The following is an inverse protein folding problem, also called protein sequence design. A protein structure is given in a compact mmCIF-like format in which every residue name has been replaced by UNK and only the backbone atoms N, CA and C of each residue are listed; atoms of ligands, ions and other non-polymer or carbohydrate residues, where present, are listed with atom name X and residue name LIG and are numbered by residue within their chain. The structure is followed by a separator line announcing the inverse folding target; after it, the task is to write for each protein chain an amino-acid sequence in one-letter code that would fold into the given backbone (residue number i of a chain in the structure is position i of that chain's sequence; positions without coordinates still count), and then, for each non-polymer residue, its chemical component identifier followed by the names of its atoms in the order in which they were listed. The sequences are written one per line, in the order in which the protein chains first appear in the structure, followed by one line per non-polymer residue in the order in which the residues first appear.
data_IF_940523514680
#
_entry.id   IF_940523514680
#
_cell.length_a   1.000
_cell.length_b   1.000
_cell.length_c   1.000
_cell.angle_alpha   90.00
_cell.angle_beta   90.00
_cell.angle_gamma   90.00
#
_symmetry.space_group_name_H-M   'P 1'
#
loop_
_entity.id
_entity.type
_entity.pdbx_description
1 polymer ?
#
# COMPACT_ATOMS: atom_id res chain seq x y z
N UNK A 1 12.23 18.95 30.96
CA UNK A 1 13.58 19.30 30.35
C UNK A 1 13.87 18.35 29.37
N UNK A 2 13.68 18.69 28.18
CA UNK A 2 13.59 17.60 27.03
C UNK A 2 14.91 17.18 26.52
N UNK A 3 15.44 15.81 26.67
CA UNK A 3 16.73 15.49 26.97
C UNK A 3 17.33 15.71 25.00
N UNK A 4 18.52 16.19 25.18
CA UNK A 4 18.81 16.34 23.44
C UNK A 4 19.15 14.62 23.11
N UNK A 5 19.49 14.93 22.02
CA UNK A 5 19.78 13.48 21.08
C UNK A 5 21.05 12.63 21.70
N UNK A 6 22.23 13.98 21.90
CA UNK A 6 23.19 13.60 22.45
C UNK A 6 23.31 12.61 24.06
N UNK A 7 21.95 13.64 24.81
CA UNK A 7 21.89 13.36 26.04
C UNK A 7 21.21 11.58 25.97
N UNK A 8 20.35 11.59 24.98
CA UNK A 8 19.18 10.11 24.92
C UNK A 8 20.46 9.28 24.58
N UNK A 9 21.71 9.30 23.13
CA UNK A 9 22.56 8.44 23.32
C UNK A 9 23.77 7.69 24.14
N UNK A 10 23.21 8.59 25.21
CA UNK A 10 23.78 7.95 26.83
C UNK A 10 22.99 7.77 27.40
N UNK A 11 21.96 7.90 27.69
CA UNK A 11 20.98 6.93 28.36
C UNK A 11 20.42 5.96 27.23
N UNK A 12 20.37 5.76 26.59
CA UNK A 12 19.93 4.60 25.53
C UNK A 12 21.36 4.47 24.62
N UNK A 13 22.29 3.75 25.01
CA UNK A 13 23.20 3.23 24.21
C UNK A 13 23.32 2.17 23.19
N UNK A 14 22.12 1.24 23.54
CA UNK A 14 22.17 0.03 22.50
C UNK A 14 20.51 0.32 21.74
N UNK A 15 20.03 1.71 22.07
CA UNK A 15 18.66 1.58 21.17
C UNK A 15 19.53 2.49 19.84
N UNK A 16 18.73 2.67 18.82
CA UNK A 16 18.79 3.00 17.75
C UNK A 16 18.08 4.55 17.57
N UNK A 17 18.59 5.78 17.91
CA UNK A 17 17.99 6.98 17.90
C UNK A 17 18.71 7.59 16.31
N UNK A 18 17.34 8.46 15.58
CA UNK A 18 17.51 8.93 14.16
C UNK A 18 16.62 10.24 14.21
N UNK A 19 17.36 11.13 13.66
CA UNK A 19 17.17 12.20 13.72
C UNK A 19 15.94 12.68 11.92
N UNK A 20 15.16 13.27 12.35
CA UNK A 20 13.93 13.18 11.25
C UNK A 20 14.26 14.78 10.81
N UNK A 21 14.30 15.00 9.19
CA UNK A 21 14.09 16.50 8.66
C UNK A 21 12.99 16.90 8.92
N UNK A 22 12.86 17.96 9.44
CA UNK A 22 12.06 18.85 9.18
C UNK A 22 11.03 19.11 8.01
N UNK A 23 12.21 19.14 7.27
CA UNK A 23 11.66 19.76 5.52
C UNK A 23 10.82 18.12 5.03
N UNK A 24 11.30 16.74 5.46
CA UNK A 24 10.69 15.80 5.21
C UNK A 24 9.54 15.59 5.95
N UNK A 25 9.18 15.79 7.39
CA UNK A 25 7.94 16.36 8.03
C UNK A 25 7.07 16.74 7.72
N UNK A 26 7.45 18.11 6.99
CA UNK A 26 6.08 19.13 6.49
C UNK A 26 5.46 18.80 5.24
N UNK A 27 6.61 18.08 4.58
CA UNK A 27 6.27 17.63 3.03
C UNK A 27 5.18 16.56 3.14
N UNK A 28 5.39 15.53 4.22
CA UNK A 28 5.29 13.80 4.33
C UNK A 28 3.51 14.27 4.84
N UNK A 29 3.51 15.24 5.56
CA UNK A 29 2.39 15.64 6.41
C UNK A 29 1.21 16.79 5.32
N UNK A 30 2.07 17.30 4.06
CA UNK A 30 1.17 17.83 3.25
C UNK A 30 0.66 16.82 2.18
N UNK A 31 1.74 15.92 1.79
CA UNK A 31 0.87 14.64 0.96
C UNK A 31 0.08 13.35 1.91
N UNK A 32 0.20 13.46 2.67
CA UNK A 32 -1.17 12.84 3.68
C UNK A 32 -2.34 13.67 4.08
N UNK A 33 -2.73 13.56 2.84
CA UNK A 33 -4.31 14.22 3.32
C UNK A 33 -5.36 13.38 2.74
N UNK A 34 -5.04 11.87 2.23
CA UNK A 34 -5.84 11.45 1.45
C UNK A 34 -6.22 9.89 2.58
N UNK A 35 -7.09 10.59 3.28
CA UNK A 35 -7.32 9.60 4.79
C UNK A 35 -9.16 10.32 5.37
N UNK A 36 -9.98 9.10 5.72
CA UNK A 36 -11.12 9.71 5.90
C UNK A 36 -11.61 10.62 6.80
N UNK A 37 -10.50 10.54 8.13
CA UNK A 37 -10.61 11.14 9.30
C UNK A 37 -9.54 11.78 10.05
N UNK A 38 -8.81 12.85 10.77
CA UNK A 38 -8.01 13.02 11.05
C UNK A 38 -7.21 12.20 11.85
N UNK A 39 -7.85 10.84 12.66
CA UNK A 39 -7.01 9.93 13.49
C UNK A 39 -6.31 9.11 12.22
N UNK A 40 -7.08 8.94 11.27
CA UNK A 40 -6.66 7.70 10.48
C UNK A 40 -5.27 8.61 9.38
N UNK A 41 -5.66 9.92 9.10
CA UNK A 41 -4.61 10.45 8.38
C UNK A 41 -3.38 10.65 9.51
N UNK A 42 -3.25 10.80 11.08
CA UNK A 42 -2.58 10.79 11.59
C UNK A 42 -1.44 9.67 11.78
N UNK A 43 -2.42 8.83 12.29
CA UNK A 43 -1.74 7.21 12.15
C UNK A 43 -0.76 6.80 10.53
N UNK A 44 -1.69 7.36 9.40
CA UNK A 44 -0.88 7.02 8.43
C UNK A 44 0.57 7.62 8.29
N UNK A 45 0.63 9.63 8.52
CA UNK A 45 1.71 9.88 8.97
C UNK A 45 2.69 9.49 9.39
N UNK A 46 2.55 9.25 10.74
CA UNK A 46 3.51 8.29 11.71
C UNK A 46 3.97 7.35 11.05
N UNK A 47 3.24 6.09 10.40
CA UNK A 47 3.61 4.93 9.82
C UNK A 47 4.56 5.37 8.57
N UNK A 48 3.85 6.40 7.75
CA UNK A 48 4.95 7.02 6.42
C UNK A 48 6.46 7.07 7.17
N UNK A 49 6.27 8.16 7.83
CA UNK A 49 7.36 9.04 8.80
C UNK A 49 8.06 7.61 9.34
N UNK A 50 8.03 6.77 10.27
CA UNK A 50 9.12 5.46 10.80
C UNK A 50 9.24 4.62 9.97
N UNK A 51 8.22 4.72 8.33
CA UNK A 51 8.83 3.61 7.24
C UNK A 51 9.97 3.92 6.66
N UNK A 52 10.03 5.40 6.09
CA UNK A 52 10.80 6.25 5.61
C UNK A 52 11.90 6.50 6.26
N UNK A 53 12.30 6.38 7.86
CA UNK A 53 13.28 6.73 8.41
C UNK A 53 14.22 5.65 8.55
N UNK A 54 13.26 3.86 9.11
CA UNK A 54 14.34 2.76 9.06
C UNK A 54 14.79 2.54 7.80
N UNK A 55 13.71 2.52 6.76
CA UNK A 55 14.42 2.24 5.37
C UNK A 55 15.89 2.80 5.36
N UNK A 56 15.90 4.62 5.32
CA UNK A 56 17.04 5.33 5.04
C UNK A 56 17.91 4.86 5.61
N UNK A 57 17.90 4.76 7.17
CA UNK A 57 18.62 4.21 8.03
C UNK A 57 19.70 2.43 7.71
N UNK A 58 18.32 1.95 7.28
CA UNK A 58 18.89 -0.07 7.04
C UNK A 58 19.41 0.31 5.73
N UNK A 59 19.33 1.38 4.86
CA UNK A 59 19.88 1.33 3.73
C UNK A 59 21.65 2.07 3.48
N UNK A 60 22.12 2.20 4.53
CA UNK A 60 23.10 3.27 4.46
C UNK A 60 24.32 2.31 4.26
N UNK A 61 24.67 0.92 4.76
CA UNK A 61 25.30 0.10 5.18
C UNK A 61 25.09 -1.09 4.39
N UNK A 62 24.11 -1.47 3.92
CA UNK A 62 23.60 -2.84 3.43
C UNK A 62 24.24 -2.98 1.72
N UNK A 63 24.36 -4.45 1.66
CA UNK A 63 25.03 -5.00 0.39
C UNK A 63 23.46 -5.07 -0.52
N UNK A 64 23.81 -4.62 -2.03
CA UNK A 64 22.77 -4.99 -2.34
C UNK A 64 21.77 -5.73 -2.76
N UNK A 65 21.90 -7.39 -2.28
CA UNK A 65 20.84 -8.12 -2.21
C UNK A 65 20.00 -8.22 -1.30
N UNK A 66 20.14 -6.79 -0.18
CA UNK A 66 19.85 -6.95 1.15
C UNK A 66 19.25 -5.74 1.35
N UNK A 67 18.93 -4.69 0.19
CA UNK A 67 18.15 -3.34 0.35
C UNK A 67 16.67 -3.67 0.73
N UNK A 68 16.82 -3.11 2.21
CA UNK A 68 15.06 -3.26 2.77
C UNK A 68 13.99 -2.50 1.29
N UNK A 69 13.05 -3.45 1.34
CA UNK A 69 11.84 -2.98 0.42
C UNK A 69 10.63 -3.13 1.24
N UNK A 70 9.85 -2.68 0.30
CA UNK A 70 8.15 -2.37 1.20
C UNK A 70 7.85 -3.59 0.56
N UNK A 71 7.57 -4.45 2.07
CA UNK A 71 6.62 -5.43 2.03
C UNK A 71 5.31 -5.70 0.99
N UNK A 72 4.63 -4.63 0.84
CA UNK A 72 3.24 -4.44 0.85
C UNK A 72 3.25 -3.55 -0.29
N UNK A 73 3.95 -2.67 -0.92
CA UNK A 73 4.04 -1.64 -2.17
C UNK A 73 3.14 -0.52 -1.13
N UNK A 74 3.56 0.72 -1.73
CA UNK A 74 3.05 1.75 -0.92
C UNK A 74 1.66 1.80 -1.04
N UNK A 75 1.25 1.75 -2.36
CA UNK A 75 -0.35 1.96 -1.87
C UNK A 75 -1.66 1.02 -1.13
N UNK A 76 -1.24 -0.56 -1.01
CA UNK A 76 -1.52 -1.12 -0.51
C UNK A 76 -1.54 -0.75 0.92
N UNK A 77 -0.14 -0.30 1.36
CA UNK A 77 0.40 0.52 3.24
C UNK A 77 -0.38 1.83 3.46
N UNK A 78 -0.84 2.48 2.76
CA UNK A 78 -1.87 4.02 2.57
C UNK A 78 -3.04 3.31 2.58
N UNK A 79 -4.05 2.27 2.28
CA UNK A 79 -4.66 1.88 2.61
C UNK A 79 -5.08 0.79 3.83
N UNK A 80 -4.26 0.02 4.10
CA UNK A 80 -3.67 -0.47 5.45
C UNK A 80 -3.65 0.71 6.82
N UNK A 81 -2.91 1.55 6.68
CA UNK A 81 -2.86 2.96 7.19
C UNK A 81 -4.14 3.44 7.28
N UNK A 82 -5.36 3.61 6.84
CA UNK A 82 -6.66 4.13 7.00
C UNK A 82 -6.76 3.20 8.51
N UNK A 83 -7.06 2.10 8.31
CA UNK A 83 -7.26 1.33 9.39
C UNK A 83 -6.44 0.39 10.43
N UNK A 84 -5.21 0.14 10.61
CA UNK A 84 -4.00 -0.70 11.49
C UNK A 84 -2.80 0.27 11.52
N UNK A 85 -2.71 0.36 12.65
CA UNK A 85 -1.58 0.72 13.03
C UNK A 85 -0.26 0.00 12.35
N UNK A 86 1.03 0.01 11.50
CA UNK A 86 2.15 -0.44 11.76
C UNK A 86 2.78 -0.73 9.68
N UNK A 87 3.70 -0.60 9.62
CA UNK A 87 4.12 -1.23 8.08
C UNK A 87 5.19 -2.65 8.40
N UNK A 88 5.51 -3.22 7.35
CA UNK A 88 6.12 -4.10 7.03
C UNK A 88 6.96 -3.40 5.66
N UNK A 89 8.35 -4.16 6.38
CA UNK A 89 9.81 -3.83 5.27
C UNK A 89 10.70 -5.68 5.13
N UNK A 90 10.91 -5.63 3.89
CA UNK A 90 11.18 -7.03 3.71
C UNK A 90 12.88 -6.92 3.45
N UNK A 91 13.66 -8.06 3.97
CA UNK A 91 15.07 -7.83 3.38
C UNK A 91 15.49 -9.21 3.07
N UNK A 92 15.62 -9.29 1.96
CA UNK A 92 15.48 -11.03 1.29
C UNK A 92 14.64 -11.33 2.08
N UNK A 93 14.64 -12.81 2.41
CA UNK A 93 13.57 -13.68 3.29
C UNK A 93 12.47 -13.25 4.43
N UNK A 94 13.15 -12.23 5.30
CA UNK A 94 13.23 -12.10 6.61
C UNK A 94 11.86 -10.37 6.40
N UNK A 95 10.51 -10.29 6.99
CA UNK A 95 10.14 -9.24 7.21
C UNK A 95 9.96 -8.74 8.49
N UNK A 96 10.25 -7.55 8.67
CA UNK A 96 10.36 -6.97 9.66
C UNK A 96 8.86 -5.69 9.86
N UNK A 97 8.41 -5.91 10.50
CA UNK A 97 6.98 -5.14 11.25
C UNK A 97 7.80 -3.85 11.99
N UNK A 98 7.46 -2.84 11.64
CA UNK A 98 7.62 -1.42 12.41
C UNK A 98 5.91 -1.09 12.88
N UNK A 99 6.17 -0.84 13.84
CA UNK A 99 4.95 -0.18 14.86
C UNK A 99 5.33 1.13 16.05
N UNK A 100 4.63 2.01 14.96
CA UNK A 100 5.25 3.19 15.21
C UNK A 100 4.38 3.56 16.87
N UNK A 101 4.71 4.47 17.65
CA UNK A 101 3.79 5.03 18.90
C UNK A 101 4.69 6.36 19.02
N UNK A 102 3.93 6.99 19.60
CA UNK A 102 4.07 8.78 20.79
C UNK A 102 4.11 8.19 21.73
N UNK A 103 3.81 7.31 22.49
CA UNK A 103 3.70 6.72 23.68
C UNK A 103 5.46 6.73 23.81
N UNK A 104 5.95 7.39 24.90
CA UNK A 104 7.35 7.66 25.56
C UNK A 104 7.74 6.30 26.86
N UNK A 105 6.50 5.73 27.07
CA UNK A 105 6.43 5.04 28.09
C UNK A 105 7.06 3.73 27.41
N UNK A 106 8.24 3.36 27.56
CA UNK A 106 8.49 1.68 27.20
C UNK A 106 8.65 0.54 27.74
N UNK A 107 7.31 0.51 28.77
CA UNK A 107 7.31 -0.71 29.86
C UNK A 107 6.58 -1.87 29.07
N UNK A 108 5.30 -1.47 28.01
CA UNK A 108 5.09 -2.49 27.22
C UNK A 108 5.36 -2.07 25.44
N UNK A 109 5.18 -2.94 24.95
CA UNK A 109 5.11 -3.11 23.49
C UNK A 109 3.64 -3.27 22.93
N UNK A 110 2.58 -2.45 22.38
CA UNK A 110 1.82 -2.73 21.88
C UNK A 110 1.82 -3.39 20.15
N UNK A 111 1.10 -4.37 19.96
CA UNK A 111 1.08 -4.88 18.54
C UNK A 111 -0.10 -5.22 18.19
N UNK A 112 -0.90 -4.70 17.11
CA UNK A 112 -2.00 -5.07 16.23
C UNK A 112 -2.37 -6.29 16.05
N UNK A 113 -2.89 -7.26 15.93
CA UNK A 113 -3.55 -8.41 16.12
C UNK A 113 -3.32 -9.13 14.50
N UNK A 114 -3.37 -8.09 13.82
CA UNK A 114 -3.44 -8.21 11.94
C UNK A 114 -2.54 -8.21 11.72
N UNK A 115 -0.96 -7.96 12.60
CA UNK A 115 0.41 -7.98 11.94
C UNK A 115 1.18 -9.37 12.98
N UNK A 116 0.41 -9.75 13.20
CA UNK A 116 1.08 -11.23 14.17
C UNK A 116 -0.46 -12.67 13.61
N UNK A 117 -1.22 -12.27 13.75
CA UNK A 117 -2.29 -13.63 13.05
C UNK A 117 -2.70 -13.55 11.50
N UNK A 118 -2.64 -12.46 10.65
CA UNK A 118 -2.97 -12.99 9.31
C UNK A 118 -1.25 -13.37 8.38
N UNK A 119 -1.62 -14.23 7.65
CA UNK A 119 -0.76 -14.53 6.92
C UNK A 119 -0.44 -14.12 5.62
N UNK A 120 -1.27 -13.16 5.32
CA UNK A 120 -0.59 -11.66 4.36
C UNK A 120 0.46 -10.70 5.10
N UNK A 121 0.08 -10.46 6.47
CA UNK A 121 1.23 -9.68 6.91
C UNK A 121 2.02 -9.94 7.88
N UNK A 122 1.59 -11.42 8.63
CA UNK A 122 2.77 -11.65 9.41
C UNK A 122 4.06 -11.52 9.32
N UNK A 123 5.14 -10.97 9.90
CA UNK A 123 6.35 -10.55 10.18
C UNK A 123 7.59 -11.83 11.38
N UNK A 124 8.91 -11.69 10.95
CA UNK A 124 9.62 -12.63 11.62
C UNK A 124 10.21 -11.89 12.51
N UNK A 125 9.83 -10.52 12.41
CA UNK A 125 10.58 -9.51 13.75
C UNK A 125 9.96 -8.36 14.09
N UNK A 126 9.67 -7.87 14.94
CA UNK A 126 8.97 -6.76 15.28
C UNK A 126 9.33 -5.47 16.14
N UNK A 127 9.41 -4.32 15.36
CA UNK A 127 10.35 -3.12 16.10
C UNK A 127 9.45 -2.19 16.88
N UNK A 128 10.14 -1.60 17.79
CA UNK A 128 9.16 -0.66 18.65
C UNK A 128 9.83 0.56 18.43
N UNK A 129 9.15 1.43 17.52
CA UNK A 129 9.41 2.97 17.17
C UNK A 129 8.35 3.98 18.26
N UNK A 130 9.02 4.49 19.21
CA UNK A 130 8.72 5.80 19.71
C UNK A 130 9.26 7.11 18.65
N UNK A 131 8.15 7.80 17.84
CA UNK A 131 8.29 9.06 17.40
C UNK A 131 7.61 10.01 18.02
N UNK A 132 8.61 11.39 17.93
CA UNK A 132 8.24 12.83 18.82
C UNK A 132 8.63 13.49 17.18
N UNK A 133 7.42 13.87 16.24
CA UNK A 133 7.63 14.20 15.37
C UNK A 133 7.87 15.52 15.69
N UNK A 134 7.44 16.69 16.64
CA UNK A 134 7.48 17.81 16.94
C UNK A 134 9.24 18.37 17.76
N UNK A 135 9.53 17.19 17.80
CA UNK A 135 10.68 17.11 18.20
C UNK A 135 11.89 16.79 17.62
N UNK A 136 11.59 16.07 16.29
CA UNK A 136 12.07 15.88 14.93
C UNK A 136 13.19 14.50 15.25
N UNK A 137 12.31 13.45 16.05
CA UNK A 137 13.26 12.56 16.32
C UNK A 137 12.41 11.43 16.08
N UNK A 138 13.13 9.80 16.30
CA UNK A 138 12.62 8.95 16.32
C UNK A 138 13.60 7.75 16.49
N UNK A 139 13.05 7.42 17.87
CA UNK A 139 13.46 6.05 18.46
C UNK A 139 13.04 4.74 18.49
N UNK A 140 13.84 3.97 18.26
CA UNK A 140 13.46 1.79 18.08
C UNK A 140 14.11 1.37 19.34
N UNK A 141 12.98 1.62 20.37
CA UNK A 141 14.06 1.29 21.48
C UNK A 141 13.90 -0.38 21.68
N UNK A 142 13.73 -1.30 20.93
CA UNK A 142 13.78 -2.56 20.58
C UNK A 142 12.93 -3.12 19.98
N UNK A 143 13.62 -4.77 19.61
CA UNK A 143 12.55 -5.45 18.32
C UNK A 143 12.49 -6.84 19.73
N UNK A 144 11.40 -7.78 19.31
CA UNK A 144 11.25 -9.22 18.93
C UNK A 144 11.21 -9.98 18.20
N UNK A 145 11.12 -11.25 18.38
CA UNK A 145 10.66 -12.34 17.31
C UNK A 145 9.53 -12.81 17.15
N UNK A 146 8.45 -13.37 16.53
CA UNK A 146 7.50 -13.63 15.67
C UNK A 146 7.01 -14.79 17.06
N UNK A 147 8.34 -15.67 17.46
CA UNK A 147 8.33 -16.85 18.15
C UNK A 147 8.01 -16.31 19.68
N UNK A 148 9.04 -15.26 19.61
CA UNK A 148 9.12 -14.86 21.43
C UNK A 148 7.85 -13.55 21.74
N UNK A 149 7.45 -13.37 20.62
CA UNK A 149 5.97 -12.41 20.84
C UNK A 149 4.65 -13.46 21.15
N UNK A 150 4.25 -14.56 20.58
CA UNK A 150 3.33 -15.60 20.86
C UNK A 150 3.72 -16.48 21.75
N UNK A 151 4.69 -16.33 22.76
CA UNK A 151 5.05 -17.03 23.59
C UNK A 151 5.03 -16.58 24.70
N UNK A 152 5.38 -15.11 24.72
CA UNK A 152 5.36 -13.91 25.93
C UNK A 152 4.15 -12.70 25.78
N UNK A 153 4.09 -12.62 25.13
CA UNK A 153 2.49 -11.19 24.89
C UNK A 153 1.48 -11.82 25.53
N UNK A 154 0.98 -10.78 25.89
CA UNK A 154 -0.58 -11.02 26.84
C UNK A 154 -1.46 -10.24 25.78
N UNK A 155 -2.08 -11.56 25.30
CA UNK A 155 -3.18 -11.18 24.31
C UNK A 155 -4.71 -10.02 24.68
N UNK A 156 -4.97 -9.28 24.64
CA UNK A 156 -5.91 -8.44 25.28
C UNK A 156 -7.16 -8.61 23.59
N UNK A 157 -8.22 -9.39 24.36
CA UNK A 157 -9.58 -9.79 23.07
C UNK A 157 -10.15 -8.35 22.88
N UNK A 158 -10.22 -7.44 23.69
CA UNK A 158 -10.81 -6.21 23.74
C UNK A 158 -10.85 -5.23 22.94
N UNK A 159 -9.31 -4.97 22.62
CA UNK A 159 -8.90 -3.74 21.49
C UNK A 159 -8.10 -5.25 20.23
N UNK A 160 -7.58 -6.27 20.25
CA UNK A 160 -7.12 -7.05 19.68
C UNK A 160 -5.44 -6.81 19.82
N UNK A 161 -5.02 -6.31 20.82
CA UNK A 161 -3.51 -6.05 20.90
C UNK A 161 -2.88 -6.87 21.82
N UNK A 162 -1.29 -7.43 21.02
CA UNK A 162 -0.26 -8.07 22.03
C UNK A 162 0.43 -7.40 22.63
N UNK A 163 0.42 -7.51 23.79
CA UNK A 163 1.34 -6.32 24.72
C UNK A 163 2.00 -7.52 25.26
N UNK A 164 3.92 -6.54 25.14
CA UNK A 164 5.06 -7.78 25.31
C UNK A 164 5.92 -6.71 26.54
N UNK A 165 6.08 -7.19 27.76
CA UNK A 165 6.41 -6.39 28.32
C UNK A 165 8.13 -6.55 28.15
N UNK A 166 8.60 -4.90 28.49
CA UNK A 166 9.90 -4.37 27.49
C UNK A 166 11.32 -5.83 27.97
N UNK A 167 10.87 -6.45 29.33
CA UNK A 167 11.92 -7.75 29.89
C UNK A 167 11.88 -8.37 28.85
N UNK A 168 10.77 -8.52 27.75
CA UNK A 168 11.12 -10.10 26.76
C UNK A 168 11.44 -9.25 25.37
N UNK A 169 11.71 -7.90 24.95
CA UNK A 169 12.49 -7.18 24.30
C UNK A 169 14.22 -7.00 24.07
N UNK A 170 14.81 -7.31 22.84
CA UNK A 170 16.17 -7.04 23.10
C UNK A 170 16.29 -5.62 22.46
N UNK A 171 17.01 -4.35 22.89
CA UNK A 171 17.57 -3.56 22.74
C UNK A 171 18.45 -3.40 21.64
N UNK A 172 19.31 -4.21 21.25
CA UNK A 172 21.01 -3.55 20.41
C UNK A 172 20.22 -4.58 19.06
N UNK A 173 19.72 -3.60 18.06
CA UNK A 173 19.07 -4.55 16.44
C UNK A 173 20.47 -4.87 16.03
N UNK A 174 21.37 -4.67 16.29
CA UNK A 174 22.80 -5.41 15.69
C UNK A 174 22.65 -6.99 16.38
N UNK A 175 22.08 -7.48 17.25
CA UNK A 175 21.76 -8.61 17.76
C UNK A 175 20.60 -9.47 16.47
N UNK A 176 19.73 -8.57 16.28
CA UNK A 176 18.81 -9.08 15.36
C UNK A 176 19.41 -9.92 14.17
N UNK A 177 20.41 -9.19 13.42
CA UNK A 177 21.03 -9.17 12.36
C UNK A 177 21.88 -10.69 12.78
N UNK A 178 22.60 -10.60 13.67
CA UNK A 178 23.48 -11.48 13.88
C UNK A 178 22.78 -12.79 14.18
N UNK A 179 21.70 -12.80 14.84
CA UNK A 179 20.51 -13.75 15.04
C UNK A 179 20.03 -14.04 13.72
N UNK A 180 19.83 -13.14 12.84
CA UNK A 180 19.32 -13.89 11.40
C UNK A 180 20.34 -14.84 10.21
N UNK A 181 21.59 -14.27 10.11
CA UNK A 181 22.39 -14.93 9.58
C UNK A 181 23.20 -16.33 10.51
N UNK A 182 23.07 -16.25 12.05
CA UNK A 182 23.67 -17.91 12.54
C UNK A 182 22.48 -19.08 13.45
N UNK A 183 21.43 -18.11 13.11
CA UNK A 183 20.17 -19.25 13.94
C UNK A 183 18.78 -18.85 12.71
N UNK A 184 19.21 -19.47 11.35
CA UNK A 184 17.56 -19.13 10.58
C UNK A 184 16.31 -19.61 11.85
N UNK A 185 15.30 -18.45 11.60
CA UNK A 185 14.31 -18.68 12.64
C UNK A 185 13.22 -19.77 11.72
N UNK A 186 12.44 -20.41 12.33
CA UNK A 186 11.35 -21.05 11.65
C UNK A 186 10.46 -20.00 11.19
N UNK A 187 10.18 -19.71 9.72
CA UNK A 187 8.47 -18.94 9.54
C UNK A 187 7.49 -18.98 10.34
N UNK A 188 7.10 -17.79 10.48
CA UNK A 188 5.87 -17.46 11.35
C UNK A 188 4.74 -19.23 10.82
N UNK A 189 3.94 -19.30 11.58
CA UNK A 189 2.82 -20.34 11.35
C UNK A 189 1.79 -19.90 11.68
N UNK A 190 1.22 -19.14 10.66
CA UNK A 190 -0.49 -18.78 11.53
C UNK A 190 -1.21 -19.21 10.53
N UNK A 191 -2.51 -20.05 11.14
CA UNK A 191 -3.79 -20.36 10.80
C UNK A 191 -4.42 -19.48 9.62
N UNK A 192 -4.60 -20.45 8.37
CA UNK A 192 -5.29 -19.59 7.57
C UNK A 192 -6.79 -19.05 7.43
N UNK A 193 -6.88 -18.33 7.14
CA UNK A 193 -8.40 -17.82 7.59
C UNK A 193 -9.42 -18.46 6.37
N UNK A 194 -10.72 -18.15 6.73
CA UNK A 194 -11.95 -18.44 5.96
C UNK A 194 -11.66 -17.04 4.60
N UNK A 195 -12.45 -17.62 3.82
CA UNK A 195 -12.81 -16.58 2.51
C UNK A 195 -14.33 -16.03 2.99
N UNK A 196 -14.36 -14.67 2.88
CA UNK A 196 -15.88 -14.12 2.64
C UNK A 196 -16.65 -14.78 1.46
N UNK A 197 -18.07 -15.34 1.95
CA UNK A 197 -18.75 -15.33 0.85
C UNK A 197 -18.77 -13.44 -0.17
N UNK A 198 -19.30 -13.37 -1.65
CA UNK A 198 -19.48 -11.87 -2.04
C UNK A 198 -20.57 -11.31 -1.18
N UNK A 199 -21.72 -11.47 -1.00
CA UNK A 199 -22.76 -11.04 -0.01
C UNK A 199 -22.38 -10.60 0.97
N UNK A 200 -21.49 -11.07 1.94
CA UNK A 200 -21.07 -10.98 3.27
C UNK A 200 -19.77 -9.95 2.95
N UNK A 201 -18.80 -9.74 1.65
CA UNK A 201 -18.18 -9.17 1.44
C UNK A 201 -18.32 -7.56 1.54
N UNK A 202 -19.25 -7.35 0.37
CA UNK A 202 -19.96 -6.14 0.27
C UNK A 202 -20.46 -5.61 1.14
N UNK A 203 -21.31 -6.45 2.10
CA UNK A 203 -21.95 -5.83 3.23
C UNK A 203 -21.17 -5.20 4.37
N UNK A 204 -20.31 -6.10 4.76
CA UNK A 204 -19.09 -5.73 5.30
C UNK A 204 -18.38 -4.57 5.21
N UNK A 205 -17.87 -4.83 3.73
CA UNK A 205 -17.19 -3.21 3.17
C UNK A 205 -18.32 -1.90 3.36
N UNK A 206 -19.57 -2.47 2.89
CA UNK A 206 -20.73 -1.29 3.09
C UNK A 206 -20.95 -0.73 4.84
N UNK A 207 -20.81 -1.60 5.32
CA UNK A 207 -20.79 -1.39 6.95
C UNK A 207 -19.77 -0.42 7.53
N UNK A 208 -18.40 -1.14 7.76
CA UNK A 208 -17.29 -0.22 8.03
C UNK A 208 -16.45 0.63 7.32
N UNK A 209 -17.77 1.00 5.92
CA UNK A 209 -17.04 2.20 5.00
C UNK A 209 -17.89 3.35 5.26
N UNK A 210 -18.68 3.49 6.45
CA UNK A 210 -19.59 4.31 6.85
C UNK A 210 -18.45 5.48 7.50
N UNK A 211 -18.63 6.32 7.06
CA UNK A 211 -18.19 7.64 7.76
C UNK A 211 -18.02 7.82 9.20
N UNK A 212 -16.95 7.85 9.80
CA UNK A 212 -16.59 7.67 11.60
C UNK A 212 -15.79 8.18 11.89
N UNK A 213 -15.26 9.12 12.92
CA UNK A 213 -14.42 10.17 13.37
C UNK A 213 -13.17 8.93 13.70
N UNK A 214 -13.22 7.40 13.95
CA UNK A 214 -12.76 6.57 14.52
C UNK A 214 -12.03 4.89 13.92
N UNK A 215 -11.54 4.40 13.65
CA UNK A 215 -11.02 3.23 12.78
C UNK A 215 -11.82 1.93 13.14
N UNK A 216 -12.61 1.37 12.21
CA UNK A 216 -13.64 0.37 12.07
C UNK A 216 -12.74 -0.99 12.39
N UNK A 217 -11.53 -1.19 13.24
CA UNK A 217 -10.66 -1.85 13.05
C UNK A 217 -11.70 -3.27 14.14
N UNK A 218 -12.64 -2.60 15.15
CA UNK A 218 -13.16 -3.22 16.31
C UNK A 218 -14.60 -3.44 15.93
N UNK A 219 -15.16 -3.38 14.71
CA UNK A 219 -16.41 -3.22 14.74
C UNK A 219 -17.37 -4.48 13.93
N UNK A 220 -16.15 -5.69 13.46
CA UNK A 220 -16.32 -6.66 12.78
C UNK A 220 -15.67 -8.06 13.93
N UNK A 221 -15.60 -8.99 13.39
CA UNK A 221 -15.26 -10.43 13.88
C UNK A 221 -14.07 -10.43 13.42
N UNK A 222 -13.03 -10.88 13.80
CA UNK A 222 -11.89 -11.00 13.64
C UNK A 222 -11.14 -11.69 12.22
N UNK A 223 -12.18 -12.66 12.27
CA UNK A 223 -11.52 -13.94 10.72
C UNK A 223 -11.98 -12.68 9.59
N UNK A 224 -13.53 -12.23 9.82
CA UNK A 224 -14.23 -11.01 8.85
C UNK A 224 -13.52 -10.39 8.45
N UNK A 225 -12.91 -9.41 9.38
CA UNK A 225 -11.58 -8.40 9.23
C UNK A 225 -10.95 -8.65 8.82
N UNK A 226 -9.89 -10.06 9.29
CA UNK A 226 -8.58 -10.44 8.27
C UNK A 226 -8.76 -10.85 6.89
N UNK A 227 -10.03 -11.31 6.83
CA UNK A 227 -10.51 -12.09 5.59
C UNK A 227 -10.21 -10.82 4.34
N UNK A 228 -11.28 -9.71 4.76
CA UNK A 228 -10.91 -8.22 4.42
C UNK A 228 -9.82 -7.25 4.21
N UNK A 229 -9.06 -7.36 5.07
CA UNK A 229 -7.44 -6.85 4.94
C UNK A 229 -6.66 -7.92 4.20
N UNK A 230 -6.66 -9.65 4.45
CA UNK A 230 -5.89 -9.85 3.15
C UNK A 230 -6.60 -9.85 1.78
N UNK A 231 -7.40 -9.01 1.45
CA UNK A 231 -7.88 -8.83 0.21
C UNK A 231 -7.77 -7.53 -0.62
N UNK A 232 -6.81 -7.54 -1.12
CA UNK A 232 -6.35 -6.00 -2.00
C UNK A 232 -7.94 -5.52 -2.54
N UNK A 233 -8.48 -6.05 -3.33
CA UNK A 233 -9.47 -5.45 -3.54
C UNK A 233 -11.06 -5.02 -2.99
N UNK A 234 -10.68 -5.72 -1.62
CA UNK A 234 -11.81 -5.47 -0.42
C UNK A 234 -11.21 -4.24 0.38
N UNK A 235 -9.73 -4.27 0.41
CA UNK A 235 -9.00 -2.99 1.47
C UNK A 235 -9.02 -2.06 0.32
N UNK A 236 -9.11 -2.21 -0.84
CA UNK A 236 -9.04 -0.52 -1.58
C UNK A 236 -10.61 -0.10 -1.67
N UNK A 237 -11.66 -1.47 -1.85
CA UNK A 237 -13.30 -1.34 -2.12
C UNK A 237 -13.36 -0.18 -0.32
N UNK A 238 -13.06 -0.84 1.10
CA UNK A 238 -12.90 0.01 2.10
C UNK A 238 -12.51 1.18 2.04
N UNK A 239 -11.04 1.64 1.70
CA UNK A 239 -10.74 2.69 1.59
C UNK A 239 -11.34 3.68 0.96
N UNK A 240 -11.46 3.05 -0.52
CA UNK A 240 -12.53 4.43 -0.57
C UNK A 240 -13.99 4.58 -0.75
N UNK A 241 -14.59 3.70 -0.08
CA UNK A 241 -16.24 4.20 0.41
C UNK A 241 -15.64 4.89 1.75
N UNK A 242 -14.63 4.75 2.72
CA UNK A 242 -14.01 5.70 3.54
C UNK A 242 -13.97 7.00 3.47
N UNK A 243 -12.80 7.19 2.27
CA UNK A 243 -12.82 8.29 2.04
C UNK A 243 -13.68 9.47 1.56
N UNK A 244 -15.13 8.54 0.97
CA UNK A 244 -16.31 9.05 0.51
C UNK A 244 -16.50 9.77 -0.76
N UNK A 245 -17.49 9.87 -1.53
CA UNK A 245 -17.49 10.21 -3.05
C UNK A 245 -16.96 11.34 -2.90
N UNK A 246 -16.37 12.40 -2.01
CA UNK A 246 -16.12 13.73 -2.19
C UNK A 246 -15.02 14.57 -2.70
N UNK A 247 -14.04 13.52 -3.22
CA UNK A 247 -12.97 13.83 -3.46
C UNK A 247 -12.87 13.86 -5.14
N UNK A 248 -11.95 14.45 -6.19
CA UNK A 248 -11.86 14.24 -7.38
C UNK A 248 -11.41 12.97 -7.89
N UNK A 249 -12.27 11.81 -7.66
CA UNK A 249 -11.70 10.36 -8.11
C UNK A 249 -11.09 10.21 -8.78
N UNK A 250 -11.19 10.98 -9.88
CA UNK A 250 -10.48 11.20 -11.13
C UNK A 250 -9.43 11.57 -11.32
N UNK A 251 -7.98 10.68 -11.94
CA UNK A 251 -7.17 11.16 -12.44
C UNK A 251 -7.06 12.04 -13.35
N UNK A 252 -6.15 13.36 -13.44
CA UNK A 252 -5.97 14.42 -14.23
C UNK A 252 -5.19 13.72 -14.99
N UNK A 253 -5.40 13.39 -16.46
CA UNK A 253 -4.61 13.32 -17.81
C UNK A 253 -4.08 14.31 -17.99
N UNK A 254 -4.59 15.25 -17.95
CA UNK A 254 -3.82 17.00 -18.60
C UNK A 254 -2.57 16.84 -17.74
N UNK A 255 -2.31 16.58 -16.27
CA UNK A 255 -1.00 17.19 -15.52
C UNK A 255 0.06 16.15 -15.92
N UNK A 256 -0.33 14.78 -16.41
CA UNK A 256 0.92 13.93 -17.21
C UNK A 256 1.59 14.38 -17.98
N UNK A 257 1.50 15.88 -19.11
CA UNK A 257 1.80 16.39 -19.64
C UNK A 257 3.05 17.40 -18.53
N UNK A 258 2.84 17.09 -17.62
CA UNK A 258 3.90 18.43 -16.61
C UNK A 258 4.33 17.22 -15.77
N UNK A 259 4.69 15.97 -16.33
CA UNK A 259 5.35 15.17 -16.00
C UNK A 259 4.46 14.74 -14.21
N UNK A 260 3.29 15.16 -13.72
CA UNK A 260 2.75 14.76 -12.45
C UNK A 260 1.90 13.77 -12.61
N UNK A 261 2.02 12.80 -11.74
CA UNK A 261 1.17 11.59 -11.55
C UNK A 261 0.63 11.03 -10.60
N UNK A 262 -0.78 10.27 -10.41
CA UNK A 262 -1.23 10.03 -8.91
C UNK A 262 -0.84 8.66 -8.78
N UNK A 263 -0.74 8.16 -7.13
CA UNK A 263 -0.11 7.11 -7.05
C UNK A 263 -0.40 5.93 -7.65
N UNK A 264 0.02 5.00 -8.21
CA UNK A 264 -0.13 3.68 -8.49
C UNK A 264 -0.05 3.75 -10.53
N UNK A 265 0.38 4.86 -10.65
CA UNK A 265 0.44 4.84 -11.43
C UNK A 265 2.15 4.74 -12.48
N UNK A 266 2.84 3.84 -12.85
CA UNK A 266 3.99 3.52 -13.27
C UNK A 266 4.11 4.07 -14.67
N UNK A 267 5.61 4.06 -14.80
CA UNK A 267 6.22 3.56 -16.90
C UNK A 267 5.22 2.26 -16.95
N UNK A 268 5.16 2.25 -18.37
CA UNK A 268 4.52 1.06 -19.34
C UNK A 268 6.04 0.08 -19.12
N UNK A 269 6.95 0.55 -18.86
CA UNK A 269 8.30 -0.49 -19.08
C UNK A 269 8.55 -0.80 -17.79
N UNK A 270 8.25 0.21 -16.44
CA UNK A 270 8.31 -0.64 -15.22
C UNK A 270 7.00 -1.82 -14.88
N UNK A 271 5.98 -1.21 -15.55
CA UNK A 271 4.77 -2.51 -15.12
C UNK A 271 4.96 -3.95 -16.23
N UNK A 272 5.42 -3.64 -17.75
CA UNK A 272 5.61 -5.01 -18.06
C UNK A 272 6.39 -5.52 -18.35
N UNK A 273 7.75 -5.39 -17.39
CA UNK A 273 8.78 -5.89 -17.27
C UNK A 273 9.60 -6.55 -19.05
N UNK A 274 9.49 -5.37 -19.91
CA UNK A 274 10.04 -5.80 -21.27
C UNK A 274 11.75 -5.47 -21.43
N UNK A 275 12.53 -6.80 -21.50
CA UNK A 275 13.81 -6.29 -22.40
C UNK A 275 13.16 -6.42 -23.77
N UNK A 276 12.98 -5.52 -24.38
CA UNK A 276 13.31 -4.80 -25.40
C UNK A 276 12.33 -3.30 -25.67
N UNK A 277 13.16 -2.54 -25.48
CA UNK A 277 12.56 -1.53 -25.09
C UNK A 277 13.60 -0.37 -26.20
N UNK A 278 13.32 -1.11 -27.94
CA UNK A 278 13.65 -0.92 -28.90
C UNK A 278 12.58 0.12 -29.89
N UNK A 279 12.58 2.10 -29.61
CA UNK A 279 12.58 2.17 -30.60
C UNK A 279 11.32 2.91 -30.98
N UNK A 280 10.95 4.48 -30.47
CA UNK A 280 9.95 5.19 -31.32
C UNK A 280 10.85 6.76 -30.68
N UNK A 281 11.59 6.84 -30.30
CA UNK A 281 11.84 8.41 -30.80
C UNK A 281 11.49 8.82 -32.31
N UNK A 282 10.74 9.25 -33.05
CA UNK A 282 10.45 9.98 -34.20
C UNK A 282 10.19 11.18 -33.62
N UNK A 283 10.50 12.19 -33.77
CA UNK A 283 10.00 13.88 -34.05
C UNK A 283 9.42 13.82 -35.05
N UNK A 284 7.74 14.15 -34.71
CA UNK A 284 6.63 14.62 -35.66
C UNK A 284 5.49 14.96 -34.43
N UNK A 285 5.54 16.12 -34.12
CA UNK A 285 4.20 16.61 -33.95
C UNK A 285 3.22 16.88 -32.61
N UNK A 286 3.02 15.79 -31.89
CA UNK A 286 2.17 15.22 -30.85
C UNK A 286 3.15 14.75 -30.21
N UNK A 287 3.03 15.05 -28.80
CA UNK A 287 3.58 14.64 -27.38
C UNK A 287 2.75 13.55 -27.09
N UNK A 288 3.14 12.48 -27.21
CA UNK A 288 1.75 11.38 -26.63
C UNK A 288 2.87 10.03 -25.15
N UNK A 289 1.70 10.33 -24.09
CA UNK A 289 2.20 10.18 -22.64
C UNK A 289 1.46 8.94 -22.44
N UNK A 290 2.06 7.57 -22.23
CA UNK A 290 1.72 6.48 -21.69
C UNK A 290 1.66 6.37 -19.85
N UNK A 291 1.29 6.16 -19.53
CA UNK A 291 1.64 5.18 -17.88
C UNK A 291 0.38 3.77 -17.69
N UNK A 292 1.08 3.34 -16.73
CA UNK A 292 0.36 1.94 -16.15
C UNK A 292 0.13 1.73 -15.26
N UNK A 293 -0.72 1.34 -14.87
CA UNK A 293 -1.37 0.72 -13.78
C UNK A 293 -1.64 -0.87 -13.20
N UNK A 294 -1.31 -1.56 -12.33
CA UNK A 294 -1.67 -3.06 -11.86
C UNK A 294 -2.78 -2.88 -11.06
N UNK A 295 -3.81 -3.66 -11.88
CA UNK A 295 -5.16 -4.37 -11.47
C UNK A 295 -5.51 -5.97 -11.09
N UNK A 296 -5.52 -5.76 -9.80
CA UNK A 296 -5.88 -7.31 -9.59
C UNK A 296 -6.99 -7.44 -9.37
N UNK A 297 -7.85 -8.51 -10.27
CA UNK A 297 -9.02 -9.08 -10.87
C UNK A 297 -9.07 -10.37 -9.54
N UNK A 298 -8.08 -10.90 -8.56
CA UNK A 298 -8.59 -11.88 -8.08
C UNK A 298 -9.22 -12.15 -6.45
N UNK A 299 -9.94 -12.40 -6.31
CA UNK A 299 -10.05 -12.82 -4.60
C UNK A 299 -10.14 -14.35 -4.59
N UNK A 300 -9.98 -15.07 -5.18
CA UNK A 300 -9.59 -16.91 -4.79
C UNK A 300 -8.40 -17.13 -5.49
N UNK A 301 -7.47 -16.91 -6.45
CA UNK A 301 -6.38 -17.34 -6.47
C UNK A 301 -5.31 -16.16 -6.68
N UNK A 302 -3.87 -15.82 -6.64
CA UNK A 302 -3.17 -14.80 -7.05
C UNK A 302 -2.79 -14.67 -8.42
N UNK A 303 -3.49 -15.35 -9.34
CA UNK A 303 -3.03 -15.16 -10.96
C UNK A 303 -3.83 -14.40 -11.70
N UNK A 304 -4.20 -13.56 -11.53
CA UNK A 304 -5.38 -12.85 -11.87
C UNK A 304 -5.15 -11.52 -12.23
N UNK A 305 -4.16 -10.94 -12.14
CA UNK A 305 -3.61 -9.62 -12.06
C UNK A 305 -3.16 -9.25 -13.48
N UNK A 306 -3.76 -7.87 -14.22
CA UNK A 306 -3.34 -7.46 -15.49
C UNK A 306 -2.92 -5.72 -15.40
N UNK A 307 -2.16 -5.53 -16.23
CA UNK A 307 -1.95 -3.54 -16.72
C UNK A 307 -3.12 -3.14 -17.29
N UNK A 308 -3.63 -2.33 -16.47
CA UNK A 308 -3.90 -1.08 -17.40
C UNK A 308 -3.55 -0.11 -17.56
N UNK A 309 -2.78 -0.25 -19.03
CA UNK A 309 -2.16 0.81 -19.73
C UNK A 309 -2.93 2.10 -20.26
N UNK A 310 -2.93 3.59 -19.91
CA UNK A 310 -3.75 4.71 -20.50
C UNK A 310 -2.65 5.51 -21.53
N UNK A 311 -3.14 5.54 -22.67
CA UNK A 311 -2.16 6.47 -23.55
C UNK A 311 -2.85 7.26 -23.89
N UNK A 312 -2.29 8.75 -23.85
CA UNK A 312 -2.80 9.87 -23.86
C UNK A 312 -1.89 10.89 -25.38
N UNK A 313 -2.55 11.26 -26.01
CA UNK A 313 -2.22 12.12 -27.46
C UNK A 313 -2.94 13.13 -27.52
N UNK A 314 -2.27 14.33 -27.83
CA UNK A 314 -2.83 15.47 -27.75
C UNK A 314 -2.92 15.59 -29.16
N UNK A 315 -4.88 15.65 -29.63
CA UNK A 315 -4.94 15.76 -30.95
C UNK A 315 -5.22 16.99 -31.41
N UNK A 316 -5.83 17.88 -30.62
CA UNK A 316 -5.11 19.96 -30.83
C UNK A 316 -5.53 20.46 -29.48
N UNK A 317 -5.75 21.46 -29.25
CA UNK A 317 -5.79 22.20 -28.13
C UNK A 317 -7.06 22.06 -27.19
N UNK A 318 -8.42 21.71 -27.84
CA UNK A 318 -9.50 21.32 -26.77
C UNK A 318 -9.84 19.54 -26.72
N UNK A 319 -9.00 18.88 -27.20
CA UNK A 319 -9.46 17.42 -27.75
C UNK A 319 -8.63 16.65 -26.90
N UNK A 320 -8.35 15.66 -27.00
CA UNK A 320 -7.29 14.48 -26.48
C UNK A 320 -7.96 13.28 -27.19
N UNK A 321 -6.91 12.73 -27.74
CA UNK A 321 -6.86 10.92 -28.15
C UNK A 321 -6.68 10.08 -26.92
N UNK A 322 -7.74 9.48 -26.23
CA UNK A 322 -7.59 9.02 -25.12
C UNK A 322 -7.01 6.95 -25.93
N UNK A 323 -5.98 6.26 -25.51
CA UNK A 323 -6.24 4.93 -25.79
C UNK A 323 -6.06 4.25 -24.81
N UNK A 324 -6.83 2.98 -24.17
CA UNK A 324 -6.73 1.89 -23.00
C UNK A 324 -6.50 0.77 -23.10
N UNK A 325 -5.59 0.42 -22.93
CA UNK A 325 -5.39 -1.06 -22.87
C UNK A 325 -5.30 -1.97 -21.58
N UNK A 326 -5.45 -3.20 -22.31
CA UNK A 326 -5.35 -3.97 -20.77
C UNK A 326 -4.86 -5.23 -21.68
N UNK A 327 -3.09 -5.52 -20.36
CA UNK A 327 -2.29 -6.67 -20.87
C UNK A 327 -2.23 -7.54 -19.55
N UNK A 328 -1.77 -8.72 -19.99
CA UNK A 328 -1.37 -9.75 -19.05
C UNK A 328 -0.06 -8.77 -18.10
N UNK A 329 -0.12 -9.92 -17.19
CA UNK A 329 0.96 -9.71 -16.51
C UNK A 329 1.59 -11.09 -15.62
N UNK A 330 2.48 -10.83 -14.65
CA UNK A 330 3.24 -11.61 -13.86
C UNK A 330 3.71 -13.14 -14.68
N UNK A 331 4.10 -12.85 -16.32
CA UNK A 331 4.95 -13.76 -16.77
C UNK A 331 3.88 -14.63 -18.03
N UNK A 332 2.90 -14.19 -17.75
CA UNK A 332 1.80 -14.57 -19.07
C UNK A 332 1.79 -14.08 -20.09
N UNK A 333 1.39 -14.84 -21.05
CA UNK A 333 1.59 -14.79 -22.27
C UNK A 333 -0.04 -13.77 -22.95
N UNK A 334 -0.88 -14.46 -22.54
CA UNK A 334 -2.39 -14.02 -22.98
C UNK A 334 -3.31 -13.58 -21.68
N UNK A 335 -4.78 -12.54 -21.84
CA UNK A 335 -5.15 -12.27 -21.20
C UNK A 335 -5.92 -13.31 -21.07
N UNK A 336 -6.46 -13.86 -19.06
CA UNK A 336 -8.22 -14.78 -18.77
C UNK A 336 -8.64 -14.36 -20.19
N UNK A 337 -9.91 -15.55 -20.74
CA UNK A 337 -10.70 -15.09 -21.71
C UNK A 337 -11.65 -14.38 -20.76
N UNK A 338 -12.63 -13.40 -21.56
CA UNK A 338 -13.64 -13.21 -20.66
C UNK A 338 -13.56 -11.82 -19.83
N UNK A 339 -12.11 -11.06 -19.54
CA UNK A 339 -11.60 -10.20 -19.16
C UNK A 339 -12.50 -8.81 -20.41
N UNK A 340 -13.52 -8.13 -19.59
CA UNK A 340 -13.82 -7.06 -19.74
C UNK A 340 -13.15 -5.53 -19.85
N UNK A 341 -12.61 -4.55 -20.70
CA UNK A 341 -12.61 -3.40 -20.75
C UNK A 341 -13.30 -2.59 -21.26
N UNK A 342 -13.91 -1.75 -19.86
CA UNK A 342 -15.13 -1.08 -20.40
C UNK A 342 -14.72 0.78 -19.83
N UNK A 343 -15.31 1.54 -21.52
CA UNK A 343 -15.09 3.02 -20.98
C UNK A 343 -16.46 3.30 -21.10
N UNK A 344 -16.70 4.41 -19.52
CA UNK A 344 -18.49 4.74 -19.04
C UNK A 344 -17.99 6.19 -19.11
N UNK A 345 -19.07 7.08 -19.05
CA UNK A 345 -19.12 8.79 -18.89
C UNK A 345 -19.20 8.91 -17.70
N UNK A 346 -19.56 10.06 -17.32
CA UNK A 346 -19.41 10.53 -15.88
C UNK A 346 -20.99 10.26 -15.42
N UNK A 347 -22.01 9.74 -15.92
CA UNK A 347 -22.90 9.25 -15.36
C UNK A 347 -22.73 7.74 -14.54
N UNK A 348 -21.75 7.20 -15.58
CA UNK A 348 -21.81 5.47 -15.29
C UNK A 348 -22.34 4.99 -16.43
N UNK A 349 -22.98 5.28 -16.91
CA UNK A 349 -23.41 5.03 -18.48
C UNK A 349 -22.18 4.13 -19.52
N UNK A 350 -22.19 2.85 -19.85
CA UNK A 350 -21.07 2.17 -20.35
C UNK A 350 -21.08 2.68 -21.46
N UNK A 351 -20.37 3.71 -22.24
CA UNK A 351 -20.33 3.58 -23.99
C UNK A 351 -19.55 2.71 -24.89
N UNK A 352 -18.65 2.01 -24.59
CA UNK A 352 -17.46 1.57 -25.41
C UNK A 352 -16.94 0.21 -24.47
N UNK A 353 -17.00 -1.33 -24.92
CA UNK A 353 -15.97 -2.04 -24.09
C UNK A 353 -15.73 -3.25 -25.00
N UNK A 354 -14.64 -3.84 -24.89
CA UNK A 354 -13.72 -4.52 -25.27
C UNK A 354 -13.75 -6.09 -24.80
N UNK A 355 -14.00 -7.34 -25.07
CA UNK A 355 -14.12 -8.63 -24.44
C UNK A 355 -13.09 -9.46 -25.09
N UNK A 356 -12.09 -9.85 -23.87
CA UNK A 356 -11.21 -10.83 -24.28
C UNK A 356 -11.27 -12.58 -24.71
N UNK A 357 -11.06 -12.78 -25.84
CA UNK A 357 -11.02 -14.12 -25.92
C UNK A 357 -9.47 -15.27 -26.02
N UNK A 358 -10.04 -16.29 -26.55
CA UNK A 358 -8.54 -17.39 -26.10
C UNK A 358 -7.03 -16.50 -27.25
N UNK A 359 -6.27 -16.93 -26.39
CA UNK A 359 -5.11 -16.34 -26.92
C UNK A 359 -4.70 -15.07 -27.55
N UNK A 360 -5.51 -13.71 -26.90
CA UNK A 360 -5.30 -12.46 -26.95
C UNK A 360 -4.09 -11.93 -26.17
N UNK A 361 -2.97 -11.32 -26.44
CA UNK A 361 -2.33 -10.49 -25.75
C UNK A 361 -2.79 -9.39 -25.15
N UNK A 362 -3.39 -9.04 -25.32
CA UNK A 362 -4.23 -7.67 -24.74
C UNK A 362 -5.66 -7.10 -25.56
N UNK A 363 -6.36 -6.81 -25.34
CA UNK A 363 -7.45 -5.84 -25.29
C UNK A 363 -7.30 -4.21 -25.26
N UNK A 364 -7.96 -2.95 -26.13
CA UNK A 364 -7.64 -1.75 -26.37
C UNK A 364 -9.09 -1.43 -26.80
N UNK A 365 -9.24 0.12 -26.38
CA UNK A 365 -10.46 0.97 -26.78
C UNK A 365 -9.83 2.23 -26.94
N UNK A 366 -10.26 2.68 -28.07
CA UNK A 366 -9.79 4.37 -28.48
C UNK A 366 -11.01 5.69 -28.44
N UNK A 367 -10.64 6.27 -27.94
CA UNK A 367 -11.71 7.64 -27.77
C UNK A 367 -10.67 8.97 -27.96
N UNK A 368 -12.06 9.86 -28.20
CA UNK A 368 -11.30 10.99 -27.88
C UNK A 368 -11.94 11.62 -26.84
N UNK A 369 -11.12 12.18 -25.85
CA UNK A 369 -12.10 13.17 -24.75
C UNK A 369 -11.51 14.93 -24.87
N UNK A 370 -12.54 15.50 -24.59
CA UNK A 370 -13.03 17.09 -24.38
C UNK A 370 -12.03 17.56 -23.60
N UNK A 371 -11.69 18.81 -23.10
CA UNK A 371 -11.23 19.00 -22.21
C UNK A 371 -12.20 19.62 -20.75
N UNK A 372 -12.30 19.26 -19.94
CA UNK A 372 -13.22 19.46 -18.60
C UNK A 372 -14.28 18.12 -18.57
N UNK A 373 -13.86 17.30 -19.87
CA UNK A 373 -14.69 16.08 -19.75
C UNK A 373 -14.30 15.04 -18.57
N UNK A 374 -15.32 14.29 -18.40
CA UNK A 374 -15.09 13.17 -16.76
C UNK A 374 -15.42 11.81 -17.58
N UNK A 375 -14.84 10.91 -17.56
CA UNK A 375 -15.05 9.32 -17.67
C UNK A 375 -14.56 8.53 -16.92
N UNK A 376 -14.81 7.42 -17.11
CA UNK A 376 -14.40 6.21 -16.39
C UNK A 376 -14.03 4.51 -17.26
N UNK A 377 -12.90 4.18 -16.82
CA UNK A 377 -12.84 3.17 -17.59
C UNK A 377 -12.61 1.87 -16.11
N UNK A 378 -13.16 0.78 -16.69
CA UNK A 378 -13.35 -0.60 -16.00
C UNK A 378 -12.71 -1.27 -16.06
N UNK A 379 -12.11 -2.20 -15.47
CA UNK A 379 -11.68 -3.69 -15.81
C UNK A 379 -12.46 -5.16 -15.14
N UNK A 380 -13.25 -5.82 -15.85
CA UNK A 380 -13.62 -6.61 -15.24
C UNK A 380 -13.28 -7.92 -15.56
N UNK A 381 -13.22 -9.24 -14.87
CA UNK A 381 -13.73 -10.74 -14.73
C UNK A 381 -14.60 -11.19 -14.25
N UNK A 382 -15.55 -12.27 -14.91
CA UNK A 382 -16.77 -12.57 -14.00
C UNK A 382 -17.59 -11.89 -13.48
N UNK A 383 -17.76 -11.73 -12.07
CA UNK A 383 -17.90 -10.53 -11.28
C UNK A 383 -17.14 -9.82 -10.40
N UNK A 384 -15.84 -9.75 -10.74
CA UNK A 384 -15.03 -9.00 -10.16
C UNK A 384 -15.22 -7.56 -11.12
N UNK A 385 -14.67 -6.30 -10.76
CA UNK A 385 -14.56 -4.97 -11.71
C UNK A 385 -13.85 -4.26 -10.46
N UNK A 386 -13.08 -3.38 -10.98
CA UNK A 386 -11.84 -2.50 -10.96
C UNK A 386 -12.31 -1.36 -11.92
N UNK A 387 -12.77 -0.37 -10.96
CA UNK A 387 -13.11 1.06 -12.16
C UNK A 387 -11.90 1.86 -11.79
N UNK A 388 -11.13 2.64 -12.73
CA UNK A 388 -10.79 4.10 -12.53
C UNK A 388 -11.41 5.54 -13.16
N UNK A 389 -11.51 6.28 -12.86
CA UNK A 389 -11.89 7.15 -13.04
C UNK A 389 -11.16 8.32 -13.56
N UNK A 390 -11.40 9.35 -14.64
CA UNK A 390 -10.69 10.14 -15.13
C UNK A 390 -10.99 11.92 -15.70
N UNK A 391 -9.94 12.39 -15.63
CA UNK A 391 -10.55 14.41 -16.06
C UNK A 391 -9.88 14.67 -16.75
N UNK A 392 -10.18 15.43 -17.71
CA UNK A 392 -9.30 16.53 -18.51
C UNK A 392 -9.13 17.87 -17.97
N UNK A 393 -9.03 18.40 -16.91
CA UNK A 393 -9.11 19.53 -15.60
C UNK A 393 -7.90 20.52 -15.93
#
# INVERSE_FOLDING_TARGET
MTLTLDELTIVFPEQLLLEISSEETEQLWQESQNYSNDAARWNAFLNHLCLNMTIKYLTEDTQPEEIPQISLNLETLNQIWEVVNGSAISIGETRIILIPTEELDTEEFAIPQEWVDLPTLVGDYYLAAVMEPEEYRMRIWGYTSYQNLKNKANYNELNRIYYLGQEFMTEDLNVMWVARELCPQAKPEVEALGSLSLDEATALVAELGRSSPYSPRLEAEFEKWGALLSNQNLLRMLYEQRLGSDRPTATNLLQWFDGIFETGWQTVEEILNFEQAEISYSFRSSVRISKGKMIDLGMRVAEESVALIVHLQSENETEKDVNVQVHPMREQTYLPPGIKLIVMDEFGEELIYAESRDAENFIQLSFTAEIGEKFSVAVALGEARVTENFCLE
#
